data_IF_974311551213
#
_entry.id   IF_974311551213
#
_cell.length_a   1.000
_cell.length_b   1.000
_cell.length_c   1.000
_cell.angle_alpha   90.00
_cell.angle_beta   90.00
_cell.angle_gamma   90.00
#
_symmetry.space_group_name_H-M   'P 1'
#
loop_
_entity.id
_entity.type
_entity.pdbx_description
1 polymer ?
#
# COMPACT_ATOMS: atom_id res chain seq x y z
N UNK A 1 -32.13 52.06 57.86
CA UNK A 1 -32.59 52.25 56.41
C UNK A 1 -31.43 51.82 55.82
N UNK A 2 -31.33 50.96 55.22
CA UNK A 2 -30.01 50.66 54.22
C UNK A 2 -30.08 49.45 53.58
N UNK A 3 -30.97 48.91 52.51
CA UNK A 3 -30.75 47.86 51.76
C UNK A 3 -29.58 47.23 51.32
N UNK A 4 -28.94 46.11 51.77
CA UNK A 4 -28.00 45.55 50.42
C UNK A 4 -28.22 44.55 49.77
N UNK A 5 -28.55 44.36 48.86
CA UNK A 5 -29.01 43.25 47.48
C UNK A 5 -27.76 42.53 47.13
N UNK A 6 -27.67 41.17 47.71
CA UNK A 6 -26.66 40.51 46.93
C UNK A 6 -26.97 40.30 45.73
N UNK A 7 -26.56 40.26 44.64
CA UNK A 7 -26.34 40.05 42.89
C UNK A 7 -25.75 38.95 42.86
N UNK A 8 -26.18 37.89 42.60
CA UNK A 8 -25.55 36.40 42.17
C UNK A 8 -25.18 36.80 40.33
N UNK A 9 -23.74 36.84 40.46
CA UNK A 9 -23.29 36.97 38.80
C UNK A 9 -23.54 35.61 38.50
N UNK A 10 -24.16 34.79 37.79
CA UNK A 10 -23.95 33.72 36.69
C UNK A 10 -23.30 33.93 35.51
N UNK A 11 -21.68 33.63 35.48
CA UNK A 11 -21.31 33.09 34.82
C UNK A 11 -21.51 32.12 33.50
N UNK A 12 -22.01 32.87 32.60
CA UNK A 12 -22.44 31.59 31.12
C UNK A 12 -21.22 31.74 30.40
N UNK A 13 -20.87 30.36 30.47
CA UNK A 13 -19.41 29.91 30.23
C UNK A 13 -19.56 29.44 28.31
N UNK A 14 -19.42 30.90 27.69
CA UNK A 14 -19.99 30.79 26.35
C UNK A 14 -18.24 29.60 25.82
N UNK A 15 -19.06 28.19 25.41
CA UNK A 15 -18.43 27.13 25.29
C UNK A 15 -18.21 27.75 23.18
N UNK A 16 -17.12 28.03 22.99
CA UNK A 16 -16.33 28.11 21.57
C UNK A 16 -16.79 27.03 20.84
N UNK A 17 -17.17 27.03 19.76
CA UNK A 17 -17.45 26.12 18.96
C UNK A 17 -15.30 25.02 18.44
N UNK A 18 -15.58 24.39 19.02
CA UNK A 18 -14.05 23.65 18.43
C UNK A 18 -14.35 23.22 16.69
N UNK A 19 -13.89 24.23 16.52
CA UNK A 19 -13.59 23.61 14.84
C UNK A 19 -12.94 22.61 14.45
N UNK A 20 -13.35 21.61 14.37
CA UNK A 20 -12.96 19.91 14.11
C UNK A 20 -12.20 20.29 12.68
N UNK A 21 -10.88 20.63 12.49
CA UNK A 21 -10.06 20.23 11.22
C UNK A 21 -9.81 19.54 11.39
N UNK A 22 -10.98 18.44 9.87
CA UNK A 22 -10.68 17.42 10.13
C UNK A 22 -8.83 17.51 9.20
N UNK A 23 -8.76 16.33 10.09
CA UNK A 23 -6.92 15.70 9.48
C UNK A 23 -7.07 15.54 8.12
N UNK A 24 -6.17 16.20 7.57
CA UNK A 24 -6.20 15.77 5.98
C UNK A 24 -5.55 14.85 5.91
N UNK A 25 -4.56 14.42 6.66
CA UNK A 25 -3.40 13.48 6.64
C UNK A 25 -4.22 12.28 6.73
N UNK A 26 -4.01 10.72 5.48
CA UNK A 26 -4.37 9.68 5.44
C UNK A 26 -4.15 8.99 7.04
N UNK A 27 -4.83 8.95 7.38
CA UNK A 27 -4.51 8.48 8.95
C UNK A 27 -4.46 6.97 8.56
N UNK A 28 -3.51 6.35 9.73
CA UNK A 28 -3.72 5.05 9.39
C UNK A 28 -4.72 4.43 10.01
N UNK A 29 -5.85 3.82 9.53
CA UNK A 29 -7.77 3.32 9.89
C UNK A 29 -7.48 1.88 9.62
N UNK A 30 -8.28 1.43 10.37
CA UNK A 30 -8.66 0.20 10.12
C UNK A 30 -7.43 -1.01 10.82
N UNK A 31 -7.46 -2.27 10.99
CA UNK A 31 -6.63 -3.18 11.64
C UNK A 31 -5.65 -3.99 10.69
N UNK A 32 -4.83 -4.60 11.21
CA UNK A 32 -3.66 -5.58 10.76
C UNK A 32 -4.81 -7.40 10.54
N UNK A 33 -4.00 -7.94 9.86
CA UNK A 33 -4.55 -9.74 9.87
C UNK A 33 -4.67 -10.19 11.02
N UNK A 34 -3.89 -9.31 12.17
CA UNK A 34 -3.90 -10.38 13.55
C UNK A 34 -5.20 -9.49 14.33
N UNK A 35 -5.91 -8.33 13.46
CA UNK A 35 -6.61 -7.66 14.51
C UNK A 35 -5.83 -6.79 15.58
N UNK A 36 -4.94 -6.27 14.84
CA UNK A 36 -4.11 -5.08 15.74
C UNK A 36 -4.68 -3.85 15.15
N UNK A 37 -4.53 -2.44 15.85
CA UNK A 37 -5.30 -1.57 14.61
C UNK A 37 -3.97 -1.17 14.20
N UNK A 38 -4.35 -0.29 13.09
CA UNK A 38 -3.00 0.07 12.15
C UNK A 38 -2.79 1.71 13.03
N UNK A 39 -1.34 1.96 13.80
CA UNK A 39 -1.67 3.00 14.12
C UNK A 39 0.08 3.30 13.79
N UNK A 40 -0.14 4.84 13.33
CA UNK A 40 1.82 4.91 12.97
C UNK A 40 1.43 6.78 12.67
N UNK A 41 2.82 7.26 12.83
CA UNK A 41 2.90 8.71 12.77
C UNK A 41 3.15 9.12 11.81
N UNK A 42 1.94 10.55 11.26
CA UNK A 42 2.50 10.77 10.25
C UNK A 42 3.69 11.42 10.16
N UNK A 43 4.11 11.54 9.03
CA UNK A 43 5.48 12.55 8.93
C UNK A 43 5.47 13.83 9.10
N UNK A 44 6.58 14.74 9.25
CA UNK A 44 6.68 16.15 9.18
C UNK A 44 7.00 16.40 7.56
N UNK A 45 7.24 16.17 6.45
CA UNK A 45 7.35 16.06 5.10
C UNK A 45 6.50 15.33 4.42
N UNK A 46 5.64 15.79 3.37
CA UNK A 46 4.58 15.36 2.65
C UNK A 46 2.88 14.93 3.43
N UNK A 47 2.35 14.06 2.89
CA UNK A 47 2.08 13.09 2.26
C UNK A 47 1.76 13.97 0.46
N UNK A 48 2.56 13.35 -0.12
CA UNK A 48 2.51 13.64 -1.84
C UNK A 48 1.98 12.33 -2.48
N UNK A 49 1.24 12.44 -3.45
CA UNK A 49 0.51 11.12 -4.26
C UNK A 49 1.30 11.37 -5.23
N UNK A 50 1.84 10.15 -5.28
CA UNK A 50 3.21 9.13 -6.06
C UNK A 50 2.48 9.32 -7.79
N UNK A 51 0.83 9.13 -8.12
CA UNK A 51 0.78 8.96 -8.77
C UNK A 51 0.36 10.49 -10.28
N UNK A 52 0.96 11.46 -8.84
CA UNK A 52 1.08 12.82 -9.67
C UNK A 52 2.15 13.14 -9.32
N UNK A 53 3.21 12.64 -9.06
CA UNK A 53 4.95 12.63 -8.61
C UNK A 53 5.49 13.76 -9.70
N UNK A 54 5.40 14.00 -11.10
CA UNK A 54 5.51 14.68 -12.23
C UNK A 54 5.60 15.69 -11.31
N UNK A 55 4.12 16.48 -10.64
CA UNK A 55 4.45 17.87 -10.43
C UNK A 55 5.13 18.36 -9.46
N UNK A 56 5.70 17.10 -8.74
CA UNK A 56 6.75 17.38 -7.31
C UNK A 56 8.25 16.63 -7.23
N UNK A 57 8.96 17.03 -8.21
CA UNK A 57 9.98 16.45 -9.33
C UNK A 57 11.45 16.58 -8.07
N UNK A 58 11.28 18.16 -7.10
CA UNK A 58 12.26 17.94 -6.72
C UNK A 58 11.84 17.01 -4.42
N UNK A 59 10.69 17.37 -4.85
CA UNK A 59 9.77 16.28 -3.50
C UNK A 59 10.59 15.09 -3.66
N UNK A 60 10.33 14.72 -4.97
CA UNK A 60 10.83 12.88 -4.98
C UNK A 60 12.02 12.84 -5.04
N UNK A 61 12.80 13.46 -5.49
CA UNK A 61 14.31 13.75 -5.21
C UNK A 61 14.67 13.68 -4.26
N UNK A 62 14.48 14.72 -3.62
CA UNK A 62 14.97 14.53 -2.10
C UNK A 62 14.41 13.25 -1.56
N UNK A 63 13.76 12.39 -1.20
CA UNK A 63 13.11 11.69 -0.82
C UNK A 63 14.00 10.29 -1.20
N UNK A 64 13.80 10.35 -2.67
CA UNK A 64 14.31 8.92 -3.15
C UNK A 64 15.92 8.97 -2.61
N UNK A 65 16.38 10.33 -2.64
CA UNK A 65 17.74 10.48 -2.66
C UNK A 65 18.69 9.81 -1.37
N UNK A 66 18.01 10.51 -0.17
CA UNK A 66 18.05 10.57 0.94
C UNK A 66 17.30 8.93 1.78
N UNK A 67 15.88 7.81 0.82
CA UNK A 67 15.80 7.27 2.11
C UNK A 67 15.13 6.03 1.19
N UNK A 68 15.33 6.47 -0.57
CA UNK A 68 15.04 5.05 -1.47
C UNK A 68 16.12 4.55 -2.23
N UNK A 69 17.32 4.86 -1.63
CA UNK A 69 18.64 4.78 -2.31
C UNK A 69 18.18 2.87 -3.09
N UNK A 70 18.95 2.30 -3.86
CA UNK A 70 19.06 1.12 -4.62
C UNK A 70 19.04 0.17 -3.26
N UNK A 71 20.33 0.44 -2.39
CA UNK A 71 20.23 -0.72 -1.13
C UNK A 71 18.79 -0.54 -0.66
N UNK A 72 18.79 0.36 -0.19
CA UNK A 72 16.81 0.18 0.50
C UNK A 72 15.94 -0.37 -0.38
N UNK A 73 15.94 -0.04 -1.87
CA UNK A 73 14.89 -1.03 -2.73
C UNK A 73 15.13 -1.85 -2.36
N UNK A 74 16.43 -2.38 -2.58
CA UNK A 74 16.98 -4.13 -2.94
C UNK A 74 17.21 -4.92 -1.90
N UNK A 75 16.53 -4.01 -0.44
CA UNK A 75 17.12 -4.46 0.84
C UNK A 75 17.93 -5.02 1.26
N UNK A 76 19.20 -4.65 0.87
CA UNK A 76 20.17 -4.70 1.79
C UNK A 76 20.56 -4.31 2.45
N UNK A 77 20.74 -2.68 2.70
CA UNK A 77 20.77 -1.85 3.93
C UNK A 77 20.76 -0.55 3.89
N UNK A 78 19.87 -0.24 5.35
CA UNK A 78 19.47 1.27 5.43
C UNK A 78 20.54 1.92 4.83
N UNK A 79 19.58 3.32 4.18
CA UNK A 79 20.60 4.72 4.37
C UNK A 79 20.50 5.42 5.62
N UNK A 80 20.15 5.68 6.51
CA UNK A 80 20.20 6.48 7.95
C UNK A 80 20.55 5.08 9.00
N UNK A 81 20.08 3.76 8.58
CA UNK A 81 20.30 2.83 9.62
C UNK A 81 21.09 1.30 8.99
N UNK A 82 21.26 0.38 10.17
CA UNK A 82 21.71 -0.15 8.84
C UNK A 82 20.77 -1.73 8.76
N UNK A 83 19.26 -1.22 8.67
CA UNK A 83 17.87 -1.80 7.91
C UNK A 83 17.66 -0.79 7.54
N UNK A 84 16.73 -1.50 6.23
CA UNK A 84 16.10 -0.34 5.32
C UNK A 84 14.38 -0.08 5.68
N UNK A 85 14.42 -0.71 6.77
CA UNK A 85 12.61 -0.66 7.32
C UNK A 85 12.44 1.18 7.54
N UNK A 86 13.31 1.41 8.01
CA UNK A 86 13.75 3.08 8.71
C UNK A 86 13.43 4.30 7.60
N UNK A 87 14.06 4.17 6.37
CA UNK A 87 13.65 4.68 5.75
C UNK A 87 12.91 4.12 4.42
N UNK A 88 12.29 2.70 4.22
CA UNK A 88 11.08 2.57 3.87
C UNK A 88 9.54 3.03 4.12
N UNK A 89 9.89 3.43 5.90
CA UNK A 89 9.04 3.67 6.64
C UNK A 89 8.62 5.55 6.21
N UNK A 90 10.17 6.31 6.23
CA UNK A 90 10.06 7.64 5.68
C UNK A 90 9.55 7.92 4.73
N UNK A 91 10.08 6.90 3.69
CA UNK A 91 9.51 7.16 1.97
C UNK A 91 8.03 7.01 2.05
N UNK A 92 7.29 5.76 2.49
CA UNK A 92 6.25 5.68 2.70
C UNK A 92 5.32 6.49 3.26
N UNK A 93 5.86 7.56 4.85
CA UNK A 93 5.20 8.29 5.51
C UNK A 93 5.12 9.63 4.43
N UNK A 94 5.71 10.32 3.65
CA UNK A 94 6.70 11.10 2.82
C UNK A 94 5.78 10.80 1.66
N UNK A 95 5.12 9.59 0.99
CA UNK A 95 4.57 8.84 -0.64
C UNK A 95 3.71 8.01 0.16
N UNK A 96 2.75 8.11 0.37
CA UNK A 96 1.48 7.33 0.96
C UNK A 96 1.35 5.65 0.30
N UNK A 97 1.26 6.05 -1.24
CA UNK A 97 1.57 4.93 -2.12
C UNK A 97 2.86 5.56 -3.30
N UNK A 98 3.55 5.61 -2.75
CA UNK A 98 4.93 4.99 -3.22
C UNK A 98 5.19 3.68 -3.98
N UNK A 99 4.85 3.53 -5.38
CA UNK A 99 4.80 2.07 -5.62
C UNK A 99 5.90 1.26 -5.25
N UNK A 100 7.29 2.09 -5.90
CA UNK A 100 7.99 0.94 -5.37
C UNK A 100 8.22 0.66 -3.86
N UNK A 101 8.43 1.51 -3.01
CA UNK A 101 8.49 1.52 -1.59
C UNK A 101 7.26 0.32 -1.18
N UNK A 102 6.28 0.41 -1.25
CA UNK A 102 5.08 -0.38 -1.41
C UNK A 102 5.68 -1.69 -1.49
N UNK A 103 6.17 -1.90 -2.82
CA UNK A 103 6.59 -3.41 -3.15
C UNK A 103 7.85 -3.89 -2.27
N UNK A 104 8.73 -3.17 -1.70
CA UNK A 104 10.13 -3.02 -0.68
C UNK A 104 9.52 -3.88 0.08
N UNK A 105 8.12 -2.90 0.85
CA UNK A 105 7.64 -2.79 2.01
C UNK A 105 7.06 -4.86 2.14
N UNK A 106 6.75 -4.38 1.14
CA UNK A 106 5.72 -5.84 1.13
C UNK A 106 7.04 -7.46 1.01
N UNK A 107 8.08 -6.92 0.18
CA UNK A 107 8.94 -8.08 -0.13
C UNK A 107 9.96 -8.06 1.65
N UNK A 108 9.99 -6.84 2.69
CA UNK A 108 10.62 -6.61 3.67
C UNK A 108 10.09 -7.68 4.41
N UNK A 109 8.39 -7.43 4.62
CA UNK A 109 7.31 -7.80 5.67
C UNK A 109 7.77 -9.89 5.37
N UNK A 110 7.90 -9.78 3.95
CA UNK A 110 7.72 -11.43 3.89
C UNK A 110 8.70 -11.91 4.21
N UNK A 111 9.93 -11.44 3.97
CA UNK A 111 11.38 -11.99 4.18
C UNK A 111 11.66 -11.84 5.82
N UNK A 112 11.66 -10.89 6.72
CA UNK A 112 11.65 -10.59 7.99
C UNK A 112 10.47 -11.49 8.80
N UNK A 113 9.47 -11.39 8.32
CA UNK A 113 8.48 -12.79 9.56
C UNK A 113 8.83 -13.66 9.45
N UNK A 114 9.31 -14.08 8.59
CA UNK A 114 10.00 -15.68 8.45
C UNK A 114 11.17 -15.49 9.46
N UNK A 115 11.71 -14.81 9.79
CA UNK A 115 12.70 -15.07 10.64
C UNK A 115 12.41 -14.46 12.20
N UNK A 116 11.54 -14.23 12.61
CA UNK A 116 11.33 -13.95 14.12
C UNK A 116 11.03 -12.68 13.99
N UNK A 117 11.49 -11.80 13.49
CA UNK A 117 11.79 -10.19 13.60
C UNK A 117 10.59 -9.16 13.71
N UNK A 118 10.50 -8.65 14.59
CA UNK A 118 9.27 -7.39 15.02
C UNK A 118 9.25 -6.52 13.96
N UNK A 119 8.06 -6.33 13.68
CA UNK A 119 7.98 -4.76 12.59
C UNK A 119 7.20 -4.50 12.80
N UNK A 120 7.56 -3.04 13.69
CA UNK A 120 6.12 -1.67 13.76
C UNK A 120 4.78 -1.90 13.35
N UNK A 121 5.18 -1.12 11.91
CA UNK A 121 4.04 -1.26 11.65
C UNK A 121 3.58 -2.50 9.98
N UNK A 122 2.63 -3.19 9.72
CA UNK A 122 2.25 -4.21 9.31
C UNK A 122 2.46 -3.77 7.40
N UNK A 123 2.67 -4.63 6.58
CA UNK A 123 2.53 -4.28 5.04
C UNK A 123 0.99 -3.58 4.96
N UNK A 124 0.30 -4.39 5.75
CA UNK A 124 -1.17 -4.15 5.24
C UNK A 124 -1.84 -2.53 6.07
N UNK A 125 -1.29 -2.56 7.13
CA UNK A 125 -1.41 -1.18 7.48
C UNK A 125 -0.75 0.09 6.45
N UNK A 126 -0.04 -0.04 5.62
CA UNK A 126 0.69 0.47 4.81
C UNK A 126 -0.33 0.36 4.09
N UNK A 127 -0.75 -0.52 2.86
CA UNK A 127 -1.75 -0.50 2.03
C UNK A 127 -2.98 0.26 2.51
N UNK A 128 -3.82 0.11 3.23
CA UNK A 128 -4.66 0.53 3.79
C UNK A 128 -4.12 2.46 3.94
N UNK A 129 -3.15 2.50 4.02
CA UNK A 129 -2.75 4.14 4.19
C UNK A 129 -2.57 4.27 2.72
N UNK A 130 -2.08 3.64 1.77
CA UNK A 130 -2.00 3.83 0.82
C UNK A 130 -3.33 4.20 -0.37
N UNK A 131 -4.08 3.06 -0.10
CA UNK A 131 -5.60 3.20 -0.59
C UNK A 131 -6.39 3.86 0.02
N UNK A 132 -6.52 4.31 1.51
CA UNK A 132 -7.32 5.48 1.80
C UNK A 132 -6.57 6.91 1.32
N UNK A 133 -5.49 7.41 0.95
CA UNK A 133 -4.76 8.69 0.28
C UNK A 133 -4.96 8.61 -0.83
N UNK A 134 -4.98 7.41 -2.08
CA UNK A 134 -4.73 7.46 -2.97
C UNK A 134 -6.03 6.24 -4.10
N UNK A 135 -7.37 6.74 -3.64
CA UNK A 135 -8.67 5.45 -3.91
C UNK A 135 -8.43 4.70 -5.23
N UNK A 136 -7.88 5.61 -6.18
CA UNK A 136 -8.10 5.38 -7.74
C UNK A 136 -6.85 5.05 -8.19
N UNK A 137 -5.73 4.69 -7.48
CA UNK A 137 -4.52 3.86 -7.86
C UNK A 137 -4.48 2.22 -8.21
N UNK A 138 -4.69 1.92 -9.78
CA UNK A 138 -4.43 0.85 -9.73
C UNK A 138 -3.18 0.03 -9.34
N UNK A 139 -2.12 0.58 -9.23
CA UNK A 139 -0.84 0.18 -9.20
C UNK A 139 -0.70 -0.19 -7.66
N UNK A 140 -1.22 0.66 -6.95
CA UNK A 140 -1.31 0.32 -5.10
C UNK A 140 -2.46 -1.10 -5.15
N UNK A 141 -3.48 -1.34 -5.65
CA UNK A 141 -4.18 -2.47 -5.67
C UNK A 141 -4.22 -3.32 -5.88
N UNK A 142 -2.87 -3.73 -7.29
CA UNK A 142 -2.31 -4.79 -7.95
C UNK A 142 -0.83 -4.71 -6.96
N UNK A 143 -0.25 -4.11 -6.35
CA UNK A 143 0.75 -4.28 -5.10
C UNK A 143 0.16 -5.02 -3.84
N UNK A 144 -1.12 -4.33 -3.39
CA UNK A 144 -1.58 -5.21 -2.42
C UNK A 144 -1.65 -6.66 -2.60
N UNK A 145 -3.11 -6.85 -3.56
CA UNK A 145 -3.24 -7.83 -4.07
C UNK A 145 -2.05 -9.00 -4.34
N UNK A 146 -0.44 -8.35 -4.76
CA UNK A 146 0.40 -9.26 -4.64
C UNK A 146 0.93 -9.57 -3.53
N UNK A 147 0.83 -8.51 -2.57
CA UNK A 147 1.13 -8.71 -1.43
C UNK A 147 0.36 -10.10 -0.87
N UNK A 148 -0.73 -9.88 -0.81
CA UNK A 148 -1.89 -10.54 -0.49
C UNK A 148 -1.88 -12.18 -0.76
N UNK A 149 -1.59 -12.40 -2.30
CA UNK A 149 -1.41 -13.41 -3.01
C UNK A 149 -0.25 -14.14 -1.67
N UNK A 150 1.01 -13.93 -2.19
CA UNK A 150 1.72 -14.33 -1.08
C UNK A 150 1.72 -14.71 0.43
N UNK A 151 0.66 -13.58 1.14
CA UNK A 151 0.92 -14.15 2.93
C UNK A 151 -0.62 -15.45 2.08
N UNK A 152 -0.65 -15.95 1.29
CA UNK A 152 -2.33 -16.60 1.38
C UNK A 152 -3.66 -16.27 1.26
N UNK A 153 -3.71 -15.31 1.64
CA UNK A 153 -4.93 -14.15 1.61
C UNK A 153 -5.77 -14.04 0.56
N UNK A 154 -5.74 -15.16 -0.47
CA UNK A 154 -6.52 -15.45 -1.57
C UNK A 154 -7.72 -14.73 -2.04
N UNK A 155 -8.59 -14.56 -1.08
CA UNK A 155 -9.56 -14.22 -1.24
C UNK A 155 -9.55 -12.59 -1.24
N UNK A 156 -9.13 -11.93 -0.50
CA UNK A 156 -8.54 -10.32 -0.43
C UNK A 156 -7.48 -10.13 -1.21
N UNK A 157 -6.73 -10.99 -1.93
CA UNK A 157 -5.78 -10.89 -3.36
C UNK A 157 -6.40 -11.03 -4.95
N UNK A 158 -7.84 -11.72 -4.67
CA UNK A 158 -8.88 -11.85 -5.72
C UNK A 158 -9.39 -10.57 -5.45
N UNK A 159 -10.05 -9.78 -4.77
CA UNK A 159 -10.56 -8.57 -4.56
C UNK A 159 -9.63 -7.24 -5.07
N UNK A 160 -8.27 -7.61 -4.64
CA UNK A 160 -7.81 -6.30 -4.54
C UNK A 160 -7.47 -6.18 -6.44
N UNK A 161 -7.16 -7.59 -6.62
CA UNK A 161 -6.77 -7.82 -8.57
C UNK A 161 -8.00 -7.09 -9.83
N UNK A 162 -9.09 -7.51 -9.00
CA UNK A 162 -10.05 -6.74 -9.75
C UNK A 162 -10.19 -5.67 -9.57
N UNK A 163 -10.52 -4.93 -8.61
CA UNK A 163 -10.39 -3.42 -8.30
C UNK A 163 -8.97 -2.83 -9.35
N UNK A 164 -7.49 -3.13 -9.04
CA UNK A 164 -6.77 -2.97 -9.87
C UNK A 164 -6.89 -2.73 -11.36
N UNK A 165 -7.84 -4.06 -12.32
CA UNK A 165 -8.09 -4.25 -13.06
C UNK A 165 -9.62 -3.39 -13.56
N UNK A 166 -10.50 -2.99 -12.48
CA UNK A 166 -11.78 -2.10 -12.59
C UNK A 166 -10.99 -0.94 -12.94
N UNK A 167 -9.58 -0.18 -12.77
CA UNK A 167 -9.52 1.24 -12.54
C UNK A 167 -8.37 1.22 -13.72
N UNK A 168 -7.58 -0.05 -14.15
CA UNK A 168 -6.64 0.07 -14.99
C UNK A 168 -6.88 -1.02 -16.04
N UNK A 169 -7.91 -1.42 -16.98
CA UNK A 169 -7.92 -2.76 -17.54
C UNK A 169 -7.00 -2.65 -18.88
N UNK A 170 -6.18 -2.22 -19.08
CA UNK A 170 -5.22 -2.82 -19.91
C UNK A 170 -3.84 -2.93 -18.98
N UNK A 171 -3.55 -2.83 -17.85
CA UNK A 171 -2.43 -2.82 -16.89
C UNK A 171 -2.20 -4.41 -17.30
N UNK A 172 -0.99 -4.69 -17.68
CA UNK A 172 -0.03 -6.58 -18.12
C UNK A 172 -0.04 -6.55 -16.89
N UNK A 173 0.79 -5.95 -15.70
CA UNK A 173 0.99 -6.63 -14.51
C UNK A 173 0.27 -7.23 -13.24
N UNK A 174 -1.25 -6.72 -13.94
CA UNK A 174 -2.28 -6.80 -13.09
C UNK A 174 -2.98 -7.99 -13.78
N UNK A 175 -2.84 -8.07 -14.81
CA UNK A 175 -3.08 -9.20 -15.62
C UNK A 175 -2.27 -10.13 -15.44
N UNK A 176 -0.91 -9.89 -15.27
CA UNK A 176 0.12 -11.14 -15.52
C UNK A 176 -0.09 -11.84 -14.06
N UNK A 177 -0.30 -11.12 -12.65
CA UNK A 177 0.01 -10.90 -11.20
C UNK A 177 -1.36 -11.97 -11.08
N UNK A 178 -3.07 -11.26 -11.67
CA UNK A 178 -4.07 -11.79 -10.85
C UNK A 178 -3.58 -13.29 -11.99
N UNK A 179 -3.56 -13.80 -13.03
CA UNK A 179 -3.77 -15.19 -14.05
C UNK A 179 -2.85 -15.74 -12.85
N UNK A 180 -1.45 -15.97 -12.13
CA UNK A 180 -0.59 -16.18 -11.57
C UNK A 180 -1.63 -16.69 -9.93
N UNK A 181 -2.54 -15.91 -9.44
CA UNK A 181 -3.59 -16.24 -8.45
C UNK A 181 -4.51 -17.11 -8.60
N UNK A 182 -5.42 -17.00 -10.27
CA UNK A 182 -6.35 -17.97 -10.29
C UNK A 182 -5.34 -19.33 -10.84
N UNK A 183 -4.51 -19.40 -10.86
CA UNK A 183 -3.86 -20.77 -11.37
C UNK A 183 -3.76 -21.21 -9.63
N UNK A 184 -3.55 -20.68 -9.28
CA UNK A 184 -3.34 -21.10 -7.16
C UNK A 184 -4.34 -21.13 -6.65
N UNK A 185 -5.99 -20.92 -7.30
CA UNK A 185 -7.24 -21.34 -7.21
C UNK A 185 -7.95 -22.07 -8.22
N UNK A 186 -6.56 -23.27 -8.93
CA UNK A 186 -7.20 -23.52 -9.84
C UNK A 186 -8.10 -23.50 -11.22
N UNK A 187 -8.43 -21.97 -11.12
CA UNK A 187 -9.32 -21.12 -12.16
C UNK A 187 -8.86 -21.17 -13.29
N UNK A 188 -8.57 -22.60 -13.91
CA UNK A 188 -7.78 -22.80 -14.67
C UNK A 188 -7.72 -21.69 -16.85
N UNK A 189 -9.46 -21.53 -16.58
CA UNK A 189 -10.10 -20.88 -17.60
C UNK A 189 -9.72 -19.77 -17.71
N UNK A 190 -9.88 -18.94 -16.76
CA UNK A 190 -9.84 -16.89 -15.98
C UNK A 190 -8.21 -16.95 -16.46
N UNK A 191 -6.87 -17.56 -15.83
CA UNK A 191 -5.99 -17.59 -15.54
C UNK A 191 -5.39 -17.25 -17.29
N UNK A 192 -5.82 -17.95 -18.09
CA UNK A 192 -5.49 -18.36 -18.92
C UNK A 192 -6.24 -17.46 -19.84
N UNK A 193 -7.26 -16.27 -19.75
CA UNK A 193 -7.40 -15.16 -20.41
C UNK A 193 -6.35 -14.08 -20.44
N UNK A 194 -6.75 -13.91 -18.75
CA UNK A 194 -5.41 -13.54 -17.85
C UNK A 194 -4.04 -13.22 -18.54
N UNK A 195 -3.21 -14.06 -19.12
CA UNK A 195 -1.98 -14.79 -19.80
C UNK A 195 -2.21 -14.04 -21.04
N UNK A 196 -3.36 -14.84 -21.99
CA UNK A 196 -3.20 -14.31 -23.35
C UNK A 196 -3.12 -12.66 -23.32
N UNK A 197 -3.73 -12.07 -22.64
CA UNK A 197 -3.55 -10.65 -22.84
C UNK A 197 -2.26 -9.93 -22.12
N UNK A 198 -1.78 -10.70 -21.07
CA UNK A 198 -0.60 -9.85 -20.76
C UNK A 198 0.75 -10.51 -21.56
N UNK A 199 0.65 -11.63 -22.70
CA UNK A 199 1.36 -12.24 -23.35
C UNK A 199 1.02 -11.87 -25.05
N UNK A 200 0.28 -10.98 -25.18
CA UNK A 200 -0.35 -10.30 -26.85
C UNK A 200 0.73 -9.11 -26.60
N UNK A 201 1.11 -8.50 -25.68
CA UNK A 201 1.85 -7.00 -25.12
C UNK A 201 3.07 -7.82 -25.11
N UNK A 202 3.61 -8.40 -24.93
CA UNK A 202 4.69 -9.50 -24.91
C UNK A 202 5.49 -9.28 -23.54
N UNK A 203 4.50 -9.44 -22.37
CA UNK A 203 4.81 -9.19 -21.41
C UNK A 203 6.33 -10.25 -21.08
N UNK A 204 7.18 -10.44 -20.43
CA UNK A 204 8.66 -11.20 -20.60
C UNK A 204 8.78 -12.40 -19.61
N UNK A 205 7.94 -12.49 -18.24
CA UNK A 205 7.99 -13.28 -17.12
C UNK A 205 7.05 -14.27 -17.87
N UNK A 206 7.89 -15.98 -18.38
CA UNK A 206 7.45 -16.78 -18.72
C UNK A 206 6.67 -17.72 -17.29
N UNK A 207 6.43 -17.30 -15.82
CA UNK A 207 6.00 -18.19 -15.16
C UNK A 207 4.83 -18.59 -15.00
N UNK A 208 3.94 -17.81 -15.98
CA UNK A 208 2.25 -17.71 -15.90
C UNK A 208 2.09 -18.76 -16.52
N UNK A 209 2.49 -18.66 -18.09
CA UNK A 209 3.04 -19.26 -19.46
C UNK A 209 2.88 -21.18 -18.86
N UNK A 210 4.24 -21.16 -18.02
CA UNK A 210 4.77 -22.50 -17.49
C UNK A 210 3.91 -23.21 -16.92
N UNK A 211 3.14 -22.56 -15.83
CA UNK A 211 2.46 -23.16 -14.60
C UNK A 211 0.63 -23.53 -15.65
N UNK A 212 0.49 -22.74 -16.60
CA UNK A 212 -0.78 -23.38 -17.66
C UNK A 212 0.05 -24.06 -18.29
N UNK A 213 0.88 -24.57 -19.02
CA UNK A 213 1.46 -25.83 -19.43
C UNK A 213 1.76 -26.84 -18.95
N UNK A 214 1.99 -26.53 -17.29
CA UNK A 214 2.17 -27.80 -16.61
C UNK A 214 0.45 -28.55 -16.20
N UNK A 215 -0.65 -27.57 -16.27
CA UNK A 215 -1.58 -27.30 -15.87
C UNK A 215 -2.26 -28.16 -17.62
N UNK A 216 -2.30 -28.45 -18.40
CA UNK A 216 -2.28 -29.00 -19.69
C UNK A 216 -3.18 -27.70 -20.56
N UNK A 217 -3.56 -26.55 -19.57
CA UNK A 217 -4.05 -25.77 -20.01
C UNK A 217 -2.83 -23.97 -21.22
N UNK A 218 -2.34 -24.76 -21.50
CA UNK A 218 -1.56 -23.69 -22.79
C UNK A 218 -1.07 -24.29 -23.66
N UNK A 219 -1.15 -24.42 -24.68
CA UNK A 219 -0.22 -25.20 -26.11
C UNK A 219 1.24 -24.99 -25.94
N UNK A 220 1.72 -26.37 -26.39
CA UNK A 220 3.32 -26.61 -26.16
C UNK A 220 4.04 -26.12 -27.14
N UNK A 221 3.48 -25.63 -28.18
CA UNK A 221 4.35 -24.95 -29.01
C UNK A 221 5.48 -23.89 -28.45
#
# INVERSE_FOLDING_TARGET
>A
MSYMKNIFLSILAATLPTILYADTNPQFIGEDFSGRPCVGSIGSYGPFDYTKRVNYPKELYLVESAHFTTNVETLVKGSTSSLPYGDLAYTLRAWPNHHRALNSISRYHLKFKRIGKSIPISAECWFQRAINYSPNDATTYMLYGMYLHNSKKLKQADANYQTALRLDPDNIQSHYNYGLLLVAQKKFSEAKKHAEIAYAQSYPLQGLRNKLKAAGQWPNK
#
